data_IF_781636272455
#
_entry.id   IF_781636272455
#
_cell.length_a   1.000
_cell.length_b   1.000
_cell.length_c   1.000
_cell.angle_alpha   90.00
_cell.angle_beta   90.00
_cell.angle_gamma   90.00
#
_symmetry.space_group_name_H-M   'P 1'
#
loop_
_entity.id
_entity.type
_entity.pdbx_description
1 polymer ?
#
# COMPACT_ATOMS: atom_id res chain seq x y z
N UNK A 1 22.51 15.37 -7.22
CA UNK A 1 21.89 13.85 -7.45
C UNK A 1 20.11 14.29 -7.25
N UNK A 2 19.50 13.56 -8.63
CA UNK A 2 17.76 13.52 -8.44
C UNK A 2 17.87 12.73 -6.82
N UNK A 3 16.00 12.81 -6.74
CA UNK A 3 16.28 12.26 -5.64
C UNK A 3 16.06 10.62 -5.84
N UNK A 4 16.75 9.84 -5.12
CA UNK A 4 16.89 8.53 -5.85
C UNK A 4 15.54 8.23 -4.83
N UNK A 5 14.49 7.48 -5.63
CA UNK A 5 13.13 6.80 -4.83
C UNK A 5 13.77 5.86 -4.02
N UNK A 6 13.40 6.00 -2.70
CA UNK A 6 13.34 5.05 -1.63
C UNK A 6 12.63 3.48 -2.18
N UNK A 7 13.53 2.35 -1.81
CA UNK A 7 12.45 0.93 -2.18
C UNK A 7 13.27 -0.01 -1.37
N UNK A 8 11.92 -0.87 -1.15
CA UNK A 8 12.90 -1.78 -0.46
C UNK A 8 12.49 -3.42 -1.26
N UNK A 9 13.58 -4.48 -1.43
CA UNK A 9 13.51 -5.50 -1.76
C UNK A 9 11.72 -5.99 -1.51
N UNK A 10 11.55 -7.18 -1.98
CA UNK A 10 10.72 -8.59 -1.25
C UNK A 10 10.92 -9.11 -0.39
N UNK A 11 12.35 -9.35 -0.51
CA UNK A 11 13.47 -10.16 0.84
C UNK A 11 13.08 -9.18 2.16
N UNK A 12 13.38 -7.65 1.80
CA UNK A 12 13.52 -6.41 2.62
C UNK A 12 12.44 -6.12 3.66
N UNK A 13 11.18 -6.44 2.83
CA UNK A 13 9.96 -6.26 3.20
C UNK A 13 9.68 -7.76 4.15
N UNK A 14 9.77 -8.75 3.55
CA UNK A 14 9.25 -10.00 4.04
C UNK A 14 10.31 -10.39 5.28
N UNK A 15 11.29 -9.73 5.68
CA UNK A 15 12.22 -10.01 6.98
C UNK A 15 11.49 -9.06 7.87
N UNK A 16 11.68 -7.52 7.56
CA UNK A 16 10.76 -6.58 8.34
C UNK A 16 9.55 -7.16 8.87
N UNK A 17 8.84 -7.60 8.34
CA UNK A 17 7.60 -8.05 8.73
C UNK A 17 7.76 -8.94 9.46
N UNK A 18 8.30 -9.91 9.45
CA UNK A 18 8.81 -11.18 10.16
C UNK A 18 9.41 -10.57 11.67
N UNK A 19 10.41 -9.82 11.59
CA UNK A 19 10.53 -9.22 12.92
C UNK A 19 9.62 -8.41 13.44
N UNK A 20 8.71 -7.82 12.92
CA UNK A 20 7.19 -7.40 13.24
C UNK A 20 6.34 -7.91 14.08
N UNK A 21 6.64 -9.25 14.00
CA UNK A 21 5.80 -10.43 14.21
C UNK A 21 4.36 -10.41 13.32
N UNK A 22 4.41 -10.24 11.96
CA UNK A 22 3.37 -9.91 11.27
C UNK A 22 3.67 -11.39 10.34
N UNK A 23 3.00 -12.06 10.25
CA UNK A 23 2.71 -13.43 9.34
C UNK A 23 2.21 -13.31 7.65
N UNK A 24 3.20 -14.05 6.88
CA UNK A 24 2.80 -13.98 5.60
C UNK A 24 4.22 -14.12 4.75
N UNK A 25 3.66 -14.98 3.89
CA UNK A 25 4.60 -14.48 3.04
C UNK A 25 4.10 -13.57 1.25
N UNK A 26 3.05 -14.00 0.79
CA UNK A 26 2.50 -13.37 0.00
C UNK A 26 1.25 -12.20 0.05
N UNK A 27 1.26 -11.31 1.70
CA UNK A 27 0.43 -11.17 1.89
C UNK A 27 0.78 -9.22 1.81
N UNK A 28 1.67 -8.42 1.42
CA UNK A 28 1.74 -7.27 1.48
C UNK A 28 1.83 -6.80 -0.11
N UNK A 29 1.79 -5.42 -0.36
CA UNK A 29 1.88 -5.00 -1.58
C UNK A 29 2.30 -3.15 -0.92
N UNK A 30 2.90 -3.37 -2.25
CA UNK A 30 3.29 -1.55 -2.28
C UNK A 30 2.05 -0.56 -2.68
N UNK A 31 1.97 0.41 -2.32
CA UNK A 31 0.55 1.39 -2.52
C UNK A 31 0.87 2.81 -2.13
N UNK A 32 0.21 3.35 -3.12
CA UNK A 32 0.07 4.51 -3.15
C UNK A 32 -1.08 5.63 -1.98
N UNK A 33 -0.57 6.19 -1.32
CA UNK A 33 -1.83 6.61 -0.67
C UNK A 33 -2.27 7.41 -1.06
N UNK A 34 -3.70 7.84 -1.40
CA UNK A 34 -4.56 8.93 -2.42
C UNK A 34 -4.93 9.66 -1.53
N UNK A 35 -5.24 10.96 -2.07
CA UNK A 35 -6.11 12.19 -1.41
C UNK A 35 -7.21 11.54 -1.31
N UNK A 36 -8.27 12.71 -0.56
CA UNK A 36 -9.17 12.53 -0.73
C UNK A 36 -10.17 12.83 -1.94
N UNK A 37 -10.87 12.97 -2.90
CA UNK A 37 -11.19 13.30 -3.86
C UNK A 37 -11.32 14.79 -4.04
N UNK A 38 -11.85 15.69 -3.33
CA UNK A 38 -11.90 16.91 -3.24
C UNK A 38 -10.18 17.56 -3.47
N UNK A 39 -9.58 16.98 -2.60
CA UNK A 39 -8.33 17.22 -2.20
C UNK A 39 -7.27 17.25 -3.66
N UNK A 40 -7.53 15.86 -4.03
CA UNK A 40 -7.19 15.52 -5.23
C UNK A 40 -7.37 16.51 -6.20
N UNK A 41 -8.62 16.60 -5.85
CA UNK A 41 -9.26 17.78 -7.17
C UNK A 41 -8.80 18.60 -8.43
N UNK A 42 -8.37 19.48 -6.34
CA UNK A 42 -7.75 20.80 -6.17
C UNK A 42 -6.54 20.79 -6.93
N UNK A 43 -5.61 19.84 -6.29
CA UNK A 43 -3.93 19.58 -6.63
C UNK A 43 -3.84 19.18 -7.75
N UNK A 44 -5.19 18.67 -8.59
CA UNK A 44 -4.31 18.66 -10.12
C UNK A 44 -4.35 19.72 -10.74
N UNK A 45 -5.52 20.78 -10.58
CA UNK A 45 -5.94 21.51 -10.92
C UNK A 45 -4.67 23.06 -10.98
N UNK A 46 -4.42 22.71 -9.76
CA UNK A 46 -2.89 23.76 -9.37
C UNK A 46 -1.81 23.69 -9.84
N UNK A 47 -1.37 22.17 -10.05
CA UNK A 47 -0.18 21.55 -10.17
C UNK A 47 0.27 20.74 -11.26
N UNK A 48 -1.16 20.91 -11.81
CA UNK A 48 -1.13 19.30 -13.29
C UNK A 48 -0.70 17.84 -12.94
N UNK A 49 -1.54 17.37 -12.34
CA UNK A 49 -2.20 16.42 -12.20
C UNK A 49 -0.94 15.26 -11.80
N UNK A 50 -0.27 14.43 -12.98
CA UNK A 50 0.64 12.88 -12.70
C UNK A 50 1.69 13.84 -11.84
N UNK A 51 2.18 14.70 -12.73
CA UNK A 51 3.73 15.43 -12.11
C UNK A 51 3.50 15.78 -10.42
N UNK A 52 2.04 16.27 -9.99
CA UNK A 52 1.88 16.93 -8.17
C UNK A 52 2.26 15.00 -7.72
N UNK A 53 1.52 13.94 -8.64
CA UNK A 53 1.39 12.64 -7.51
C UNK A 53 2.93 12.11 -7.59
N UNK A 54 3.85 11.88 -8.96
CA UNK A 54 4.57 11.76 -8.69
C UNK A 54 5.55 12.41 -7.86
N UNK A 55 5.23 13.56 -7.55
CA UNK A 55 6.64 14.65 -6.86
C UNK A 55 6.60 14.40 -5.42
N UNK A 56 5.20 13.80 -4.83
CA UNK A 56 4.67 14.49 -4.14
C UNK A 56 3.81 13.30 -2.71
N UNK A 57 4.02 11.75 -3.26
CA UNK A 57 3.22 10.91 -2.76
C UNK A 57 4.64 9.47 -2.75
N UNK A 58 4.64 9.70 -1.73
CA UNK A 58 5.58 8.21 -1.25
C UNK A 58 4.73 6.98 -1.39
N UNK A 59 5.92 5.96 -1.76
CA UNK A 59 4.57 4.77 -1.32
C UNK A 59 4.97 4.32 -0.24
N UNK A 60 4.02 3.32 0.21
CA UNK A 60 3.85 2.80 1.54
C UNK A 60 3.77 1.34 1.23
N UNK A 61 3.86 0.34 2.54
CA UNK A 61 3.79 -1.04 2.33
C UNK A 61 2.48 -1.36 3.35
N UNK A 62 1.31 -2.10 2.67
CA UNK A 62 0.47 -2.59 3.43
C UNK A 62 0.30 -4.34 3.22
N UNK A 63 0.49 -4.70 4.54
CA UNK A 63 -0.08 -6.01 4.83
C UNK A 63 -1.08 -6.26 5.60
N UNK A 64 -1.74 -7.27 5.13
CA UNK A 64 -3.06 -7.95 5.48
C UNK A 64 -2.95 -9.18 6.44
N UNK A 65 -3.42 -9.71 7.35
CA UNK A 65 -3.47 -11.27 8.14
C UNK A 65 -4.94 -11.12 8.48
N UNK A 66 -5.18 -12.13 9.05
CA UNK A 66 -6.55 -12.16 9.91
C UNK A 66 -6.47 -11.79 11.22
N UNK A 67 -5.47 -10.78 11.49
CA UNK A 67 -5.76 -10.04 12.71
C UNK A 67 -6.27 -8.16 12.18
N UNK A 68 -5.85 -7.86 11.25
CA UNK A 68 -5.92 -6.46 10.84
C UNK A 68 -4.90 -6.22 9.39
N UNK A 69 -4.66 -4.52 9.03
CA UNK A 69 -3.94 -4.32 7.76
C UNK A 69 -3.49 -3.51 8.85
N UNK A 70 -1.75 -4.03 8.19
CA UNK A 70 -0.26 -3.10 8.76
C UNK A 70 -0.23 -2.43 7.52
N UNK A 71 0.06 -1.00 8.01
CA UNK A 71 0.80 -0.07 6.96
C UNK A 71 2.02 0.83 7.53
N UNK A 72 2.86 1.15 6.48
CA UNK A 72 4.36 1.37 7.38
C UNK A 72 4.93 1.96 5.89
N UNK A 73 5.88 2.82 6.22
CA UNK A 73 6.47 3.45 5.36
C UNK A 73 7.74 2.76 4.61
N UNK A 74 8.34 2.75 3.27
CA UNK A 74 9.23 2.11 2.82
C UNK A 74 10.44 2.49 3.62
N UNK A 75 10.88 3.88 4.17
CA UNK A 75 12.03 4.19 5.06
C UNK A 75 11.72 3.50 6.25
N UNK A 76 11.01 3.21 6.74
CA UNK A 76 10.88 2.87 8.26
C UNK A 76 11.42 1.21 8.10
N UNK A 77 10.76 0.49 6.52
CA UNK A 77 11.52 -0.66 6.78
C UNK A 77 12.83 -0.74 6.13
N UNK A 78 13.22 0.08 5.09
CA UNK A 78 15.09 0.37 4.97
C UNK A 78 15.83 0.46 6.15
N UNK A 79 15.38 1.42 7.22
CA UNK A 79 16.02 1.58 8.44
C UNK A 79 15.66 1.23 9.54
N UNK A 80 14.87 0.20 9.51
CA UNK A 80 14.39 -0.82 10.57
C UNK A 80 13.72 0.12 12.01
N UNK A 81 13.03 0.61 11.42
CA UNK A 81 12.14 1.17 11.96
C UNK A 81 10.74 1.08 12.90
N UNK A 82 10.81 -0.41 13.66
CA UNK A 82 9.72 -1.36 13.32
C UNK A 82 8.84 -0.60 14.73
N UNK A 83 8.64 0.24 14.86
CA UNK A 83 8.02 0.51 15.89
C UNK A 83 6.96 2.07 15.02
N UNK A 84 6.90 2.24 13.71
CA UNK A 84 6.10 2.93 13.16
C UNK A 84 5.31 2.28 12.17
N UNK A 85 5.08 1.37 12.50
CA UNK A 85 4.01 0.54 11.45
C UNK A 85 2.48 0.76 12.76
N UNK A 86 1.57 1.35 11.37
CA UNK A 86 0.36 1.49 12.44
C UNK A 86 -0.58 0.22 12.14
N UNK A 87 -0.74 -0.40 12.64
CA UNK A 87 -2.05 -1.80 13.20
C UNK A 87 -3.34 -1.09 12.95
N UNK A 88 -4.02 -1.70 12.06
CA UNK A 88 -5.70 -1.53 12.04
C UNK A 88 -6.21 -2.90 12.29
N UNK A 89 -6.82 -3.19 13.08
CA UNK A 89 -7.99 -4.34 13.53
C UNK A 89 -9.12 -4.38 12.83
N UNK A 90 -9.07 -5.90 12.33
CA UNK A 90 -10.24 -5.82 11.25
C UNK A 90 -11.66 -5.37 11.85
N UNK A 91 -12.09 -5.61 13.30
CA UNK A 91 -13.07 -4.81 13.94
C UNK A 91 -13.07 -4.08 14.18
N UNK A 92 -11.83 -3.17 14.37
CA UNK A 92 -12.10 -1.69 13.81
C UNK A 92 -12.09 -1.03 12.07
N UNK A 93 -12.05 -1.75 11.23
CA UNK A 93 -12.05 -1.22 9.64
C UNK A 93 -13.30 -1.18 9.24
N UNK A 94 -13.70 -0.42 9.20
CA UNK A 94 -15.05 -0.15 8.20
C UNK A 94 -15.22 0.16 6.57
N UNK A 95 -16.01 -0.58 5.99
CA UNK A 95 -16.27 -0.55 4.84
C UNK A 95 -14.93 -0.75 3.87
N UNK A 96 -14.50 -1.92 4.04
CA UNK A 96 -13.62 -2.13 3.21
C UNK A 96 -13.41 -2.84 1.88
N UNK A 97 -13.18 -1.79 0.93
CA UNK A 97 -13.40 -2.49 -0.65
C UNK A 97 -11.97 -2.77 -1.82
N UNK A 98 -12.10 -3.35 -2.29
CA UNK A 98 -11.30 -3.47 -3.38
C UNK A 98 -11.38 -3.83 -4.66
N UNK A 99 -10.63 -2.80 -5.75
CA UNK A 99 -11.80 -2.24 -7.37
C UNK A 99 -10.55 -2.36 -8.14
N UNK A 100 -10.79 -3.33 -9.27
CA UNK A 100 -9.83 -3.37 -9.93
C UNK A 100 -10.37 -1.89 -11.11
N UNK A 101 -9.29 -1.08 -11.42
CA UNK A 101 -9.26 0.20 -11.96
C UNK A 101 -8.08 0.37 -13.32
N UNK A 102 -8.29 -0.16 -14.59
CA UNK A 102 -7.06 -0.79 -15.43
C UNK A 102 -5.89 -1.35 -14.29
N UNK A 103 -4.93 -0.85 -15.11
CA UNK A 103 -3.67 -1.51 -14.46
C UNK A 103 -3.34 -1.59 -12.70
N UNK A 104 -4.53 -1.02 -12.12
CA UNK A 104 -4.25 -0.39 -10.90
C UNK A 104 -5.43 -1.49 -10.12
N UNK A 105 -5.31 -1.52 -8.55
CA UNK A 105 -6.43 -1.91 -7.70
C UNK A 105 -6.72 -0.89 -6.89
N UNK A 106 -7.48 -0.27 -6.43
CA UNK A 106 -8.14 0.80 -5.61
C UNK A 106 -8.36 0.06 -4.02
N UNK A 107 -7.68 0.23 -3.41
CA UNK A 107 -8.21 -0.09 -1.91
C UNK A 107 -8.70 1.15 -1.49
N UNK A 108 -10.12 0.46 -0.09
CA UNK A 108 -10.76 1.76 0.64
C UNK A 108 -11.03 1.36 2.05
N UNK A 109 -10.87 1.97 2.70
CA UNK A 109 -11.11 1.81 4.27
C UNK A 109 -11.39 2.79 4.89
N UNK A 110 -12.08 2.82 5.98
CA UNK A 110 -12.15 3.31 7.50
C UNK A 110 -11.92 3.10 8.62
N UNK A 111 -11.09 4.28 9.14
CA UNK A 111 -10.34 3.40 10.88
C UNK A 111 -10.17 4.41 10.93
N UNK A 112 -10.93 4.98 12.46
CA UNK A 112 -10.69 6.21 13.68
C UNK A 112 -11.59 7.22 12.81
N UNK A 113 -12.48 6.93 12.17
CA UNK A 113 -13.11 7.95 11.18
C UNK A 113 -12.14 9.11 10.14
N UNK A 114 -10.81 8.47 9.74
CA UNK A 114 -10.47 8.81 9.18
C UNK A 114 -10.70 7.42 7.20
N UNK A 115 -10.81 8.17 6.63
CA UNK A 115 -10.78 6.90 5.18
C UNK A 115 -9.16 6.97 4.80
N UNK A 116 -9.27 5.76 4.20
CA UNK A 116 -7.89 5.23 3.77
C UNK A 116 -7.63 5.28 2.52
N UNK A 117 -7.26 5.53 1.54
CA UNK A 117 -7.79 5.35 0.47
C UNK A 117 -6.48 4.95 -0.73
N UNK A 118 -6.25 3.98 -1.15
CA UNK A 118 -4.77 3.76 -1.91
C UNK A 118 -4.85 2.84 -3.04
N UNK A 119 -3.62 3.05 -4.41
CA UNK A 119 -3.74 2.88 -5.18
C UNK A 119 -2.48 1.55 -5.49
N UNK A 120 -2.90 0.38 -5.67
CA UNK A 120 -1.72 -0.74 -6.19
C UNK A 120 -1.68 -0.53 -7.56
N UNK A 121 -0.36 -0.78 -7.72
CA UNK A 121 -0.16 -1.13 -9.57
C UNK A 121 -0.20 -2.24 -9.60
N UNK A 122 -0.69 -3.64 -10.33
CA UNK A 122 -0.58 -4.61 -10.44
C UNK A 122 -0.82 -4.92 -12.29
N UNK A 123 -0.34 -3.65 -13.33
CA UNK A 123 0.07 -3.37 -14.42
C UNK A 123 1.37 -4.28 -14.68
N UNK A 124 1.96 -4.79 -16.07
CA UNK A 124 3.07 -5.19 -16.24
C UNK A 124 3.76 -4.27 -17.04
N UNK A 125 3.21 -3.34 -17.44
CA UNK A 125 3.97 -2.27 -17.74
C UNK A 125 3.72 -0.90 -17.03
N UNK A 126 4.42 -1.37 -15.74
CA UNK A 126 4.08 -0.49 -14.67
C UNK A 126 6.06 0.60 -14.48
N UNK A 127 5.80 2.11 -14.45
CA UNK A 127 7.28 2.54 -13.98
C UNK A 127 7.63 1.95 -12.80
N UNK A 128 7.03 1.04 -11.87
CA UNK A 128 7.87 0.20 -10.91
C UNK A 128 8.00 -1.31 -11.46
N UNK A 129 7.70 -1.75 -12.45
CA UNK A 129 8.73 -2.88 -13.08
C UNK A 129 9.87 -3.03 -12.49
N UNK A 130 10.12 -4.22 -11.91
CA UNK A 130 11.77 -4.11 -11.40
C UNK A 130 12.20 -4.24 -9.85
N UNK A 131 10.95 -3.24 -9.40
CA UNK A 131 10.78 -2.63 -8.32
C UNK A 131 9.87 -3.91 -7.26
N UNK A 132 8.56 -3.81 -7.70
CA UNK A 132 7.61 -3.90 -7.24
C UNK A 132 6.41 -5.02 -7.94
N UNK A 133 7.35 -5.79 -8.77
CA UNK A 133 6.92 -6.85 -9.35
C UNK A 133 5.65 -7.85 -8.70
N UNK A 134 6.22 -7.99 -7.64
CA UNK A 134 5.63 -9.30 -6.55
C UNK A 134 3.82 -8.35 -6.20
N UNK A 135 3.61 -7.41 -6.69
CA UNK A 135 2.28 -6.35 -6.46
C UNK A 135 1.09 -7.55 -6.89
N UNK A 136 1.25 -7.94 -8.70
CA UNK A 136 0.33 -8.76 -9.05
C UNK A 136 -0.11 -10.18 -8.39
N UNK A 137 1.25 -10.79 -8.31
CA UNK A 137 0.90 -12.07 -7.52
C UNK A 137 0.42 -11.72 -6.33
N UNK A 138 0.92 -10.97 -5.76
CA UNK A 138 0.34 -10.96 -4.24
C UNK A 138 -0.75 -10.52 -4.46
N UNK A 139 -1.36 -9.74 -5.19
CA UNK A 139 -3.00 -9.13 -5.01
C UNK A 139 -3.97 -10.63 -5.51
N UNK A 140 -3.17 -10.82 -6.45
CA UNK A 140 -4.32 -12.37 -6.37
C UNK A 140 -4.14 -13.22 -5.59
N UNK A 141 -3.09 -13.32 -4.94
CA UNK A 141 -3.34 -14.19 -3.61
C UNK A 141 -4.53 -13.84 -2.25
N UNK A 142 -4.19 -12.26 -2.26
CA UNK A 142 -4.77 -11.66 -1.36
C UNK A 142 -6.04 -11.65 -1.93
N UNK A 143 -6.41 -11.66 -2.74
CA UNK A 143 -7.83 -11.66 -3.67
C UNK A 143 -8.41 -12.75 -2.86
N UNK A 144 -8.06 -14.01 -3.42
CA UNK A 144 -8.59 -15.30 -3.25
C UNK A 144 -8.51 -15.53 -1.50
N UNK A 145 -7.81 -14.70 -0.91
CA UNK A 145 -8.17 -14.84 0.70
C UNK A 145 -9.27 -13.84 0.85
N UNK A 146 -10.07 -13.39 0.28
CA UNK A 146 -10.63 -12.09 0.77
C UNK A 146 -9.69 -11.23 1.82
N UNK A 147 -8.80 -11.24 1.40
CA UNK A 147 -7.90 -10.10 2.08
C UNK A 147 -7.75 -10.47 3.65
N UNK A 148 -7.90 -11.85 4.34
CA UNK A 148 -8.56 -12.55 5.44
C UNK A 148 -9.91 -11.65 5.82
N UNK A 149 -10.16 -10.95 5.48
CA UNK A 149 -11.56 -10.28 6.14
C UNK A 149 -12.98 -11.09 7.02
N UNK A 150 -12.57 -12.41 6.15
CA UNK A 150 -13.57 -13.15 6.02
C UNK A 150 -14.11 -13.63 7.88
N UNK A 151 -12.84 -13.27 8.66
CA UNK A 151 -12.65 -14.04 9.26
C UNK A 151 -13.75 -13.62 11.25
#
# INVERSE_FOLDING_TARGET
MGAIMEFATEKQIASFLSTCHIEGQKNFLMAFKKKTWLKSFIDFFIVGGSYYVQSSVKPKILAFTPKGIYLMDISDITENRFNQVLEMPWNQVKDFTYKPVLNAVRLNWNYQNEAYIFSVDVGQVSQHVGQYQFNKEHYDYLAQQAFFRSQ
#
